data_IF_884247121013
#
_entry.id   IF_884247121013
#
_cell.length_a   1.000
_cell.length_b   1.000
_cell.length_c   1.000
_cell.angle_alpha   90.00
_cell.angle_beta   90.00
_cell.angle_gamma   90.00
#
_symmetry.space_group_name_H-M   'P 1'
#
loop_
_entity.id
_entity.type
_entity.pdbx_description
1 polymer ?
#
# COMPACT_ATOMS: atom_id res chain seq x y z
N UNK A 1 -17.05 -27.18 -2.78
CA UNK A 1 -17.18 -25.94 -3.61
C UNK A 1 -16.66 -24.48 -2.29
N UNK A 2 -16.01 -24.49 -2.22
CA UNK A 2 -15.32 -23.15 -1.78
C UNK A 2 -15.88 -22.06 -2.45
N UNK A 3 -17.03 -21.01 -1.79
CA UNK A 3 -16.62 -19.40 -2.49
C UNK A 3 -15.55 -18.64 -2.27
N UNK A 4 -14.80 -18.10 -2.99
CA UNK A 4 -13.70 -17.40 -2.61
C UNK A 4 -14.56 -16.22 -2.28
N UNK A 5 -14.14 -15.82 -1.07
CA UNK A 5 -14.00 -14.47 0.01
C UNK A 5 -12.91 -13.43 -0.25
N UNK A 6 -13.26 -12.42 -1.00
CA UNK A 6 -12.31 -11.03 -1.09
C UNK A 6 -12.63 -10.33 0.27
N UNK A 7 -11.69 -10.01 1.32
CA UNK A 7 -11.85 -9.48 2.46
C UNK A 7 -12.86 -7.98 2.37
N UNK A 8 -14.16 -8.60 2.97
CA UNK A 8 -15.07 -7.51 2.73
C UNK A 8 -14.99 -6.36 3.67
N UNK A 9 -14.20 -6.63 4.31
CA UNK A 9 -13.57 -5.25 5.55
C UNK A 9 -13.16 -4.54 4.93
N UNK A 10 -11.80 -4.75 4.38
CA UNK A 10 -10.87 -3.89 3.59
C UNK A 10 -11.74 -3.01 2.59
N UNK A 11 -12.40 -3.74 1.63
CA UNK A 11 -13.01 -2.99 0.75
C UNK A 11 -14.33 -2.51 0.73
N UNK A 12 -15.20 -2.67 2.20
CA UNK A 12 -15.86 -1.96 2.76
C UNK A 12 -15.64 -0.66 3.00
N UNK A 13 -14.69 -0.79 3.86
CA UNK A 13 -14.23 0.31 4.36
C UNK A 13 -13.66 1.38 3.19
N UNK A 14 -12.96 1.16 2.28
CA UNK A 14 -12.36 1.85 1.24
C UNK A 14 -13.60 2.39 0.07
N UNK A 15 -14.29 1.51 0.34
CA UNK A 15 -16.00 1.92 -0.54
C UNK A 15 -17.09 3.20 0.13
N UNK A 16 -16.71 2.69 1.34
CA UNK A 16 -17.49 4.06 2.20
C UNK A 16 -16.38 5.08 2.16
N UNK A 17 -15.37 5.20 2.69
CA UNK A 17 -14.57 6.34 2.10
C UNK A 17 -14.52 7.08 1.01
N UNK A 18 -14.35 6.25 -0.25
CA UNK A 18 -14.47 6.96 -1.53
C UNK A 18 -16.30 7.31 -1.40
N UNK A 19 -16.73 6.45 -0.94
CA UNK A 19 -18.36 7.16 -1.42
C UNK A 19 -18.80 8.54 -0.61
N UNK A 20 -18.10 8.68 0.76
CA UNK A 20 -18.12 9.57 1.68
C UNK A 20 -17.54 11.13 1.12
N UNK A 21 -16.39 10.74 0.17
CA UNK A 21 -15.60 12.03 -0.75
C UNK A 21 -16.19 12.72 -1.62
N UNK A 22 -17.12 11.51 -2.96
CA UNK A 22 -17.72 11.94 -3.76
C UNK A 22 -19.02 12.18 -3.26
N UNK A 23 -20.10 11.69 -2.51
CA UNK A 23 -21.57 11.86 -2.09
C UNK A 23 -21.57 12.52 -0.61
N UNK A 24 -22.95 13.27 -0.77
CA UNK A 24 -22.79 13.95 0.47
C UNK A 24 -23.39 13.40 1.57
N UNK A 25 -24.03 12.05 0.95
CA UNK A 25 -24.75 11.23 2.28
C UNK A 25 -25.05 9.87 1.32
N UNK A 26 -24.85 8.64 2.21
CA UNK A 26 -24.91 7.44 1.96
C UNK A 26 -26.61 7.15 0.63
N UNK A 27 -27.36 8.02 0.96
CA UNK A 27 -29.10 8.01 0.88
C UNK A 27 -28.83 8.60 -0.99
N UNK A 28 -28.04 9.58 -0.99
CA UNK A 28 -27.55 10.46 -2.50
C UNK A 28 -26.86 9.01 -3.52
N UNK A 29 -26.08 8.25 -3.11
CA UNK A 29 -25.09 7.38 -3.91
C UNK A 29 -25.98 5.85 -3.96
N UNK A 30 -27.32 5.61 -3.00
CA UNK A 30 -28.05 4.46 -3.03
C UNK A 30 -28.74 5.01 -4.13
N UNK A 31 -29.42 6.22 -4.43
CA UNK A 31 -30.55 6.54 -5.28
C UNK A 31 -29.94 6.23 -7.01
N UNK A 32 -28.06 6.90 -6.93
CA UNK A 32 -27.72 6.89 -7.97
C UNK A 32 -27.34 5.65 -8.31
N UNK A 33 -26.50 5.06 -7.63
CA UNK A 33 -25.84 3.75 -7.81
C UNK A 33 -26.91 2.38 -8.17
N UNK A 34 -28.80 2.74 -7.50
CA UNK A 34 -29.50 1.81 -7.22
C UNK A 34 -28.96 0.56 -6.57
N UNK A 35 -28.17 0.47 -5.75
CA UNK A 35 -27.63 -0.35 -4.66
C UNK A 35 -28.81 0.00 -2.95
N UNK A 36 -29.44 -1.00 -2.70
CA UNK A 36 -30.65 -0.59 -0.96
C UNK A 36 -29.24 0.18 -0.40
N UNK A 37 -30.21 0.94 0.43
CA UNK A 37 -29.23 1.77 1.69
C UNK A 37 -28.71 1.00 2.83
N UNK A 38 -29.75 -0.32 2.97
CA UNK A 38 -29.57 -1.23 3.68
C UNK A 38 -28.07 -2.32 3.35
N UNK A 39 -28.54 -2.35 1.87
CA UNK A 39 -27.40 -3.61 0.92
C UNK A 39 -25.48 -2.51 1.36
N UNK A 40 -25.74 -0.85 1.21
CA UNK A 40 -24.80 -0.46 0.81
C UNK A 40 -24.39 -0.19 2.25
N UNK A 41 -24.96 -0.06 3.39
CA UNK A 41 -25.14 0.11 4.96
C UNK A 41 -23.59 -1.58 5.04
N UNK A 42 -24.53 -2.79 4.86
CA UNK A 42 -23.68 -3.85 4.94
C UNK A 42 -22.12 -3.88 4.21
N UNK A 43 -22.24 -3.01 2.61
CA UNK A 43 -21.18 -3.27 1.87
C UNK A 43 -19.77 -2.44 2.64
N UNK A 44 -20.31 -0.79 3.52
CA UNK A 44 -19.83 -0.26 3.95
C UNK A 44 -18.94 -0.87 5.63
N UNK A 45 -19.63 -1.69 5.68
CA UNK A 45 -19.29 -2.54 6.96
C UNK A 45 -18.29 -3.56 6.98
N UNK A 46 -18.39 -3.88 5.65
CA UNK A 46 -18.06 -4.90 5.01
C UNK A 46 -18.16 -6.42 5.50
N UNK A 47 -19.47 -6.68 5.37
CA UNK A 47 -20.43 -7.75 5.87
C UNK A 47 -19.87 -9.01 4.59
N UNK A 48 -19.46 -9.91 5.07
CA UNK A 48 -18.91 -11.23 4.74
C UNK A 48 -20.37 -12.05 3.89
N UNK A 49 -21.50 -11.48 4.76
CA UNK A 49 -22.82 -12.16 3.95
C UNK A 49 -23.37 -11.14 2.64
N UNK A 50 -22.28 -10.22 2.28
CA UNK A 50 -23.07 -9.44 0.93
C UNK A 50 -22.18 -10.05 0.14
N UNK A 51 -23.43 -10.23 -1.02
CA UNK A 51 -22.09 -11.52 -2.11
C UNK A 51 -21.24 -10.64 -2.81
N UNK A 52 -19.96 -10.93 -3.52
CA UNK A 52 -19.04 -9.96 -4.10
C UNK A 52 -19.20 -8.99 -5.46
N UNK A 53 -20.57 -9.74 -5.75
CA UNK A 53 -21.30 -8.85 -6.92
C UNK A 53 -21.78 -8.16 -6.62
N UNK A 54 -22.45 -7.21 -5.63
CA UNK A 54 -22.66 -5.94 -4.50
C UNK A 54 -21.80 -5.20 -4.68
N UNK A 55 -20.30 -5.44 -3.57
CA UNK A 55 -19.57 -4.86 -3.99
C UNK A 55 -18.57 -4.48 -4.87
N UNK A 56 -18.51 -5.16 -6.28
CA UNK A 56 -18.05 -5.29 -7.43
C UNK A 56 -19.37 -3.91 -8.24
N UNK A 57 -20.38 -3.66 -7.71
CA UNK A 57 -21.60 -2.89 -8.04
C UNK A 57 -21.12 -1.87 -7.76
N UNK A 58 -21.13 -1.72 -6.49
CA UNK A 58 -20.55 -0.28 -5.56
C UNK A 58 -19.60 0.20 -6.23
N UNK A 59 -18.31 -0.57 -6.53
CA UNK A 59 -16.84 -0.23 -7.41
C UNK A 59 -17.07 0.63 -8.52
N UNK A 60 -17.76 -0.13 -9.16
CA UNK A 60 -18.13 0.66 -10.27
C UNK A 60 -19.04 1.64 -10.33
N UNK A 61 -19.86 1.86 -9.48
CA UNK A 61 -21.07 3.15 -9.49
C UNK A 61 -20.00 4.20 -8.84
N UNK A 62 -18.98 4.31 -8.19
CA UNK A 62 -18.21 4.83 -7.81
C UNK A 62 -16.70 5.33 -8.49
N UNK A 63 -16.70 5.13 -9.82
CA UNK A 63 -15.64 4.49 -10.47
C UNK A 63 -14.15 4.19 -10.22
N UNK A 64 -14.87 3.25 -9.47
CA UNK A 64 -13.27 2.71 -8.31
C UNK A 64 -13.21 1.08 -8.79
N UNK A 65 -13.15 1.04 -9.78
CA UNK A 65 -12.86 -0.77 -10.63
C UNK A 65 -11.46 -1.09 -10.28
N UNK A 66 -10.45 -0.05 -10.29
CA UNK A 66 -9.05 -0.16 -9.82
C UNK A 66 -8.70 -0.69 -8.47
N UNK A 67 -10.24 -0.81 -7.32
CA UNK A 67 -9.83 -1.10 -6.07
C UNK A 67 -9.67 -2.97 -6.42
N UNK A 68 -10.39 -3.10 -7.09
CA UNK A 68 -10.25 -4.72 -7.20
C UNK A 68 -8.86 -5.68 -7.89
N UNK A 69 -8.44 -4.53 -8.65
CA UNK A 69 -7.25 -5.13 -9.07
C UNK A 69 -6.12 -4.58 -8.21
N UNK A 70 -5.79 -4.10 -7.43
CA UNK A 70 -5.38 -4.52 -5.98
C UNK A 70 -5.34 -5.36 -4.78
N UNK A 71 -6.29 -6.04 -5.04
CA UNK A 71 -6.34 -7.20 -4.10
C UNK A 71 -5.96 -8.51 -5.15
N UNK A 72 -4.62 -8.99 -4.70
CA UNK A 72 -4.06 -10.50 -5.55
C UNK A 72 -5.39 -11.41 -5.14
N UNK A 73 -5.52 -12.27 -6.28
CA UNK A 73 -6.13 -13.65 -5.76
C UNK A 73 -5.64 -14.82 -4.86
N UNK A 74 -4.79 -14.28 -3.57
CA UNK A 74 -4.64 -15.35 -3.02
C UNK A 74 -5.30 -14.85 -1.37
N UNK A 75 -5.90 -15.97 -1.23
CA UNK A 75 -6.04 -16.53 0.33
C UNK A 75 -5.97 -15.62 1.59
N UNK A 76 -7.03 -15.85 1.90
CA UNK A 76 -7.57 -15.89 3.57
C UNK A 76 -6.39 -14.95 4.48
N UNK A 77 -6.19 -13.93 4.21
CA UNK A 77 -5.38 -12.94 5.54
C UNK A 77 -6.96 -12.12 5.64
N UNK A 78 -7.35 -11.69 6.60
CA UNK A 78 -7.75 -10.07 7.16
C UNK A 78 -6.32 -9.71 7.17
N UNK A 79 -6.31 -8.81 6.41
CA UNK A 79 -5.13 -7.78 6.05
C UNK A 79 -6.14 -6.82 7.40
N UNK A 80 -5.68 -7.07 8.77
CA UNK A 80 -4.87 -6.53 9.63
C UNK A 80 -4.20 -5.74 9.18
N UNK A 81 -3.12 -4.79 9.73
CA UNK A 81 -2.05 -4.29 9.26
C UNK A 81 -1.43 -5.23 10.04
N UNK A 82 0.00 -5.81 9.27
CA UNK A 82 0.69 -6.54 10.04
C UNK A 82 1.62 -6.18 11.26
N UNK A 83 1.09 -6.60 12.31
CA UNK A 83 1.98 -6.41 13.42
C UNK A 83 3.08 -6.22 13.53
N UNK A 84 4.19 -6.49 12.52
CA UNK A 84 5.34 -6.73 12.26
C UNK A 84 5.72 -5.90 10.79
N UNK A 85 5.73 -4.67 10.29
CA UNK A 85 6.05 -4.27 9.00
C UNK A 85 7.65 -3.70 8.90
N UNK A 86 7.86 -4.23 7.82
CA UNK A 86 9.60 -3.49 7.18
C UNK A 86 9.20 -2.96 5.86
N UNK A 87 9.62 -1.52 6.20
CA UNK A 87 9.75 -0.42 4.69
C UNK A 87 10.43 0.61 4.98
N UNK A 88 10.82 1.25 3.98
CA UNK A 88 11.61 2.40 3.96
C UNK A 88 12.69 2.39 3.07
N UNK A 89 13.91 2.72 3.51
CA UNK A 89 15.34 2.70 3.24
C UNK A 89 15.92 1.10 3.97
N UNK A 90 14.96 0.42 4.85
CA UNK A 90 15.20 -1.02 5.51
C UNK A 90 15.01 -2.08 4.77
N UNK A 91 13.32 -1.77 4.03
CA UNK A 91 12.97 -2.98 3.12
C UNK A 91 13.70 -2.45 1.35
N UNK A 92 14.58 -0.83 1.06
CA UNK A 92 15.29 -1.51 -0.30
C UNK A 92 16.63 -2.09 0.18
N UNK A 93 17.55 -2.07 1.28
CA UNK A 93 18.31 -3.30 1.18
C UNK A 93 17.91 -4.72 1.49
N UNK A 94 17.17 -5.01 1.48
CA UNK A 94 16.77 -6.52 0.96
C UNK A 94 16.87 -7.22 -0.53
N UNK A 95 17.05 -8.10 -0.31
CA UNK A 95 17.11 -8.80 -2.30
C UNK A 95 15.26 -8.67 -2.48
N UNK A 96 15.80 -7.57 -3.68
CA UNK A 96 14.30 -7.38 -4.34
C UNK A 96 13.89 -8.85 -5.63
N UNK A 97 12.83 -8.27 -6.40
CA UNK A 97 12.32 -9.78 -7.47
C UNK A 97 13.72 -10.08 -8.19
N UNK A 98 14.56 -9.10 -8.58
CA UNK A 98 15.91 -9.06 -9.27
C UNK A 98 16.88 -9.56 -8.84
N UNK A 99 16.91 -10.07 -7.41
CA UNK A 99 17.92 -10.97 -6.46
C UNK A 99 18.71 -9.55 -5.72
N UNK A 100 18.65 -8.47 -6.20
CA UNK A 100 19.70 -7.50 -5.82
C UNK A 100 19.14 -6.43 -5.12
N UNK A 101 19.49 -6.00 -4.11
CA UNK A 101 19.12 -4.70 -2.89
C UNK A 101 19.27 -3.57 -3.73
N UNK A 102 17.98 -2.55 -3.55
CA UNK A 102 18.10 -1.21 -4.03
C UNK A 102 19.48 -0.62 -3.65
N UNK A 103 19.36 -0.33 -2.33
CA UNK A 103 20.39 0.08 -1.22
C UNK A 103 21.39 -0.58 -0.45
N UNK A 104 23.23 -0.65 -1.22
CA UNK A 104 23.94 -1.39 -1.14
C UNK A 104 24.76 -0.99 0.60
N UNK A 105 23.88 -0.38 1.29
CA UNK A 105 24.39 -0.73 3.27
C UNK A 105 23.64 -2.18 3.46
N UNK A 106 23.37 -2.92 2.77
CA UNK A 106 23.32 -4.70 3.29
C UNK A 106 25.02 -5.01 3.67
N UNK A 107 26.13 -4.41 3.39
CA UNK A 107 26.87 -4.99 3.86
C UNK A 107 27.14 -5.09 5.19
N UNK A 108 26.27 -4.64 5.56
CA UNK A 108 26.02 -5.08 7.39
C UNK A 108 25.06 -6.22 7.90
N UNK A 109 24.39 -6.54 7.14
CA UNK A 109 23.89 -7.84 7.18
C UNK A 109 24.47 -9.11 7.44
N UNK A 110 25.98 -8.71 7.27
CA UNK A 110 27.04 -9.95 7.68
C UNK A 110 27.50 -9.70 8.65
N UNK A 111 27.21 -8.56 9.94
CA UNK A 111 27.86 -8.48 10.82
C UNK A 111 26.13 -8.44 12.13
N UNK A 112 26.26 -10.17 12.51
CA UNK A 112 25.24 -9.81 13.42
C UNK A 112 24.96 -9.13 14.78
N UNK A 113 25.91 -8.61 15.14
CA UNK A 113 26.08 -7.98 16.36
C UNK A 113 25.79 -5.96 16.66
N UNK A 114 25.58 -5.91 14.90
CA UNK A 114 25.55 -4.59 15.26
C UNK A 114 24.16 -3.60 14.14
N UNK A 115 23.47 -5.20 13.49
CA UNK A 115 22.48 -4.69 12.87
C UNK A 115 21.47 -3.71 13.83
N UNK A 116 20.96 -2.89 12.95
CA UNK A 116 19.97 -2.02 13.63
C UNK A 116 18.60 -1.98 12.23
N UNK A 117 17.33 -1.76 12.80
CA UNK A 117 16.10 -1.42 11.90
C UNK A 117 15.86 0.39 11.90
N UNK A 118 16.21 0.82 10.95
CA UNK A 118 16.22 2.10 10.60
C UNK A 118 14.74 2.22 10.31
N UNK A 119 13.75 3.70 10.36
CA UNK A 119 12.79 3.88 10.04
C UNK A 119 11.43 3.15 10.83
N UNK A 120 11.64 3.00 11.60
CA UNK A 120 10.67 2.28 13.12
C UNK A 120 9.06 3.12 13.07
N UNK A 121 10.03 4.63 13.35
CA UNK A 121 8.95 5.55 12.77
C UNK A 121 7.85 5.89 11.27
N UNK A 122 8.40 4.99 10.63
CA UNK A 122 8.05 5.42 9.28
C UNK A 122 6.57 4.59 9.26
N UNK A 123 5.96 5.95 8.56
CA UNK A 123 4.13 5.74 8.91
C UNK A 123 3.96 4.55 7.37
N UNK A 124 3.00 3.57 7.64
CA UNK A 124 2.61 2.62 7.15
C UNK A 124 1.90 3.30 6.04
N UNK A 125 1.52 3.10 4.04
CA UNK A 125 1.25 3.34 3.58
C UNK A 125 -0.54 1.99 3.27
N UNK A 126 -0.51 1.49 4.30
CA UNK A 126 -1.20 0.16 4.47
C UNK A 126 -2.81 0.64 4.24
N UNK A 127 -3.12 1.59 4.45
CA UNK A 127 -4.00 2.13 4.90
C UNK A 127 -4.53 2.92 2.89
N UNK A 128 -3.55 3.01 2.29
CA UNK A 128 -3.84 3.12 0.98
C UNK A 128 -3.48 2.27 0.11
N UNK A 129 -2.76 1.77 0.04
CA UNK A 129 -2.26 0.44 -0.88
C UNK A 129 -2.58 -0.93 -0.58
N UNK A 130 -3.35 -0.81 1.09
CA UNK A 130 -3.80 -2.39 1.16
C UNK A 130 -2.67 -3.42 1.27
N UNK A 131 -2.37 -4.46 0.87
CA UNK A 131 -1.64 -5.63 0.63
C UNK A 131 -0.72 -5.41 -0.50
N UNK A 132 -0.82 -4.22 -1.78
CA UNK A 132 -0.09 -4.31 -2.65
C UNK A 132 1.67 -4.33 -2.50
N UNK A 133 2.30 -4.72 -3.13
CA UNK A 133 3.88 -4.57 -2.95
C UNK A 133 4.23 -5.02 -1.29
N UNK A 134 3.12 -5.89 -0.91
CA UNK A 134 4.18 -6.25 0.14
C UNK A 134 3.82 -8.16 0.59
N UNK A 135 5.16 -8.84 0.71
CA UNK A 135 5.53 -10.07 0.98
C UNK A 135 5.77 -10.70 2.15
N UNK A 136 5.91 -11.97 2.39
CA UNK A 136 6.60 -12.46 3.67
C UNK A 136 7.75 -12.73 3.71
N UNK A 137 8.60 -11.73 4.64
CA UNK A 137 9.94 -11.54 4.78
C UNK A 137 10.70 -12.62 5.59
N UNK A 138 10.06 -12.99 6.64
CA UNK A 138 10.23 -13.66 7.82
C UNK A 138 11.19 -14.74 7.09
N UNK A 139 11.43 -14.98 6.28
CA UNK A 139 12.55 -16.62 6.05
C UNK A 139 14.03 -15.78 5.19
N UNK A 140 13.74 -14.22 4.73
CA UNK A 140 14.62 -14.34 4.40
C UNK A 140 15.76 -13.31 5.83
N UNK A 141 14.77 -12.77 6.43
CA UNK A 141 15.51 -12.17 7.92
C UNK A 141 15.99 -13.52 8.72
N UNK A 142 15.85 -14.71 8.94
CA UNK A 142 15.38 -16.05 9.78
C UNK A 142 16.79 -16.10 8.68
N UNK A 143 17.45 -16.34 7.38
CA UNK A 143 18.31 -16.99 6.75
C UNK A 143 19.63 -16.36 6.77
N UNK A 144 19.12 -14.88 7.05
CA UNK A 144 20.25 -14.05 7.66
C UNK A 144 20.85 -14.21 9.04
N UNK A 145 20.49 -15.02 9.83
CA UNK A 145 20.07 -15.53 11.05
C UNK A 145 19.51 -14.70 12.09
N UNK A 146 18.20 -13.63 11.58
CA UNK A 146 18.08 -12.45 12.99
C UNK A 146 16.64 -13.59 13.39
N UNK A 147 16.57 -13.81 14.31
CA UNK A 147 15.32 -14.66 15.24
C UNK A 147 14.60 -13.43 15.16
N UNK A 148 13.39 -13.71 14.51
CA UNK A 148 11.87 -12.70 14.35
C UNK A 148 10.83 -13.70 13.88
N UNK A 149 10.21 -13.06 14.74
CA UNK A 149 8.73 -13.47 13.80
C UNK A 149 8.11 -13.48 12.61
N UNK A 150 6.45 -13.51 12.51
CA UNK A 150 5.95 -13.00 11.05
C UNK A 150 6.09 -11.56 10.76
N UNK A 151 7.21 -11.23 9.91
CA UNK A 151 7.25 -10.15 9.29
C UNK A 151 6.95 -9.80 7.86
N UNK A 152 6.01 -8.79 7.51
CA UNK A 152 6.02 -8.14 6.53
C UNK A 152 6.68 -7.22 6.11
N UNK A 153 7.18 -7.28 4.66
CA UNK A 153 8.12 -6.52 4.18
C UNK A 153 7.44 -5.58 2.64
N UNK A 154 7.47 -4.77 2.61
CA UNK A 154 7.60 -3.87 1.19
C UNK A 154 8.32 -4.22 0.27
N UNK A 155 8.05 -4.81 -1.01
CA UNK A 155 9.03 -4.91 -2.09
C UNK A 155 9.86 -3.26 -1.93
N UNK A 156 10.30 -3.18 -3.40
CA UNK A 156 11.10 -1.66 -3.19
C UNK A 156 10.25 -0.92 -4.42
N UNK A 157 9.52 -1.04 -4.96
CA UNK A 157 8.71 0.16 -4.89
C UNK A 157 7.93 0.75 -3.80
N UNK A 158 7.25 -0.33 -2.77
CA UNK A 158 6.22 0.09 -1.98
C UNK A 158 7.40 0.37 -0.69
N UNK A 159 8.25 0.40 -0.32
CA UNK A 159 9.27 0.85 0.42
C UNK A 159 9.55 2.47 0.13
N UNK A 160 10.14 2.62 -1.22
CA UNK A 160 10.00 3.73 -1.74
C UNK A 160 8.62 4.99 -1.95
N UNK A 161 7.35 3.96 -2.09
CA UNK A 161 6.01 5.02 -2.06
C UNK A 161 6.12 5.46 -0.33
N UNK A 162 6.08 4.30 0.39
CA UNK A 162 5.84 4.77 1.92
C UNK A 162 6.68 6.14 2.09
N UNK A 163 8.52 5.49 2.41
CA UNK A 163 9.49 6.67 2.22
C UNK A 163 9.14 8.24 1.68
N UNK A 164 8.45 8.16 0.40
CA UNK A 164 8.12 9.49 -0.10
C UNK A 164 6.50 9.93 0.69
N UNK A 165 5.90 9.20 0.82
CA UNK A 165 4.41 9.61 1.14
C UNK A 165 4.99 10.25 2.83
N UNK A 166 6.03 9.50 3.54
CA UNK A 166 6.64 9.56 4.84
C UNK A 166 6.79 11.30 5.28
N UNK A 167 8.21 11.32 4.26
CA UNK A 167 8.39 12.56 4.37
C UNK A 167 7.95 13.50 3.49
N UNK A 168 7.25 13.46 2.26
CA UNK A 168 6.84 14.50 1.37
C UNK A 168 5.37 14.56 1.69
N UNK A 169 4.60 13.74 1.96
CA UNK A 169 2.85 14.17 2.84
C UNK A 169 2.76 14.21 3.85
N UNK A 170 2.96 13.20 4.72
CA UNK A 170 2.87 13.33 6.13
C UNK A 170 3.99 14.80 7.18
N UNK A 171 5.26 14.40 6.76
CA UNK A 171 6.05 15.54 7.26
C UNK A 171 6.62 16.65 6.72
N UNK A 172 5.48 17.03 5.64
CA UNK A 172 6.17 18.07 4.78
C UNK A 172 7.69 18.70 4.59
N UNK A 173 8.52 17.52 4.58
CA UNK A 173 10.25 17.58 4.79
C UNK A 173 11.09 17.25 3.75
N UNK A 174 12.38 17.49 3.21
CA UNK A 174 12.82 16.97 1.78
C UNK A 174 12.96 15.29 2.19
N UNK A 175 13.21 14.52 1.44
CA UNK A 175 13.87 13.04 1.57
C UNK A 175 15.06 12.94 1.73
N UNK A 176 15.61 12.44 2.80
CA UNK A 176 16.69 12.17 3.44
C UNK A 176 17.50 11.01 3.05
N UNK A 177 18.61 11.09 2.93
CA UNK A 177 20.05 10.48 2.51
C UNK A 177 19.65 9.89 1.42
N UNK A 178 18.42 9.56 0.56
CA UNK A 178 17.85 8.92 -0.68
C UNK A 178 17.78 9.55 -2.06
N UNK A 179 19.26 9.51 -3.09
CA UNK A 179 18.70 10.11 -4.24
C UNK A 179 17.70 9.05 -5.60
N UNK A 180 17.04 9.84 -6.45
CA UNK A 180 16.74 8.79 -7.64
C UNK A 180 17.65 7.88 -8.08
N UNK A 181 19.17 8.53 -8.71
CA UNK A 181 19.79 7.82 -9.01
C UNK A 181 20.96 7.00 -8.10
N UNK A 182 20.66 6.52 -6.68
CA UNK A 182 20.75 5.83 -6.05
C UNK A 182 20.10 4.40 -6.37
N UNK A 183 18.81 4.53 -6.78
CA UNK A 183 18.26 3.21 -6.71
C UNK A 183 17.24 2.69 -8.21
N UNK A 184 17.38 3.66 -9.23
CA UNK A 184 16.68 3.33 -10.51
C UNK A 184 17.43 2.32 -11.17
N UNK A 185 18.45 1.75 -11.00
CA UNK A 185 18.76 0.97 -11.92
C UNK A 185 18.18 -0.96 -10.88
N UNK A 186 17.59 -0.53 -9.65
CA UNK A 186 17.00 -1.94 -9.52
C UNK A 186 15.36 -1.43 -8.93
N UNK A 187 14.90 -0.51 -8.72
CA UNK A 187 13.51 0.23 -8.20
C UNK A 187 12.89 0.38 -9.38
N UNK A 188 11.40 -0.13 -9.68
CA UNK A 188 10.32 0.21 -10.72
C UNK A 188 9.78 1.40 -10.43
N UNK A 189 10.40 2.75 -11.13
CA UNK A 189 10.17 4.42 -10.63
C UNK A 189 8.85 4.27 -10.77
N UNK A 190 9.25 4.03 -12.18
CA UNK A 190 7.15 3.88 -12.97
C UNK A 190 6.24 3.51 -12.15
N UNK A 191 6.23 2.43 -11.98
CA UNK A 191 5.28 1.40 -10.73
C UNK A 191 5.19 2.46 -9.52
N UNK A 192 6.34 2.82 -8.70
CA UNK A 192 5.61 3.84 -8.03
C UNK A 192 4.90 5.29 -7.84
N UNK A 193 5.22 5.89 -9.26
CA UNK A 193 4.81 6.73 -9.76
C UNK A 193 2.85 6.36 -10.69
N UNK A 194 2.80 5.20 -10.50
CA UNK A 194 1.59 5.00 -10.74
C UNK A 194 0.99 4.45 -9.26
N UNK A 195 1.47 4.14 -8.74
CA UNK A 195 0.71 4.14 -7.01
C UNK A 195 0.34 5.83 -6.81
N UNK A 196 1.02 6.51 -6.58
CA UNK A 196 1.01 7.99 -6.44
C UNK A 196 -0.37 8.35 -7.19
N UNK A 197 -0.14 7.96 -8.80
CA UNK A 197 -1.33 8.55 -9.34
C UNK A 197 -2.72 7.64 -8.59
N UNK A 198 -2.26 6.22 -8.58
CA UNK A 198 -3.80 5.42 -7.90
C UNK A 198 -4.33 6.31 -6.43
N UNK A 199 -3.09 6.56 -5.59
CA UNK A 199 -3.86 7.01 -5.07
C UNK A 199 -4.11 8.72 -4.92
N UNK A 200 -3.94 9.35 -5.84
CA UNK A 200 -4.21 10.86 -6.10
C UNK A 200 -5.43 11.52 -5.21
N UNK A 201 -6.33 11.03 -5.01
CA UNK A 201 -8.10 11.44 -4.33
C UNK A 201 -7.59 11.21 -2.62
N UNK A 202 -6.37 10.57 -2.46
CA UNK A 202 -6.28 10.36 -0.76
C UNK A 202 -4.73 11.54 -0.71
N UNK A 203 -4.11 11.86 -1.80
CA UNK A 203 -3.14 12.73 -1.19
C UNK A 203 -3.23 14.56 -1.57
N UNK A 204 -2.55 15.36 -0.33
CA UNK A 204 -2.69 16.53 -0.44
C UNK A 204 -2.01 16.77 -2.41
N UNK A 205 -2.94 17.86 -2.71
CA UNK A 205 -2.02 18.33 -4.09
C UNK A 205 -0.61 18.67 -3.96
N UNK A 206 -0.33 19.23 -2.87
CA UNK A 206 1.68 19.37 -2.10
C UNK A 206 1.91 18.14 -2.26
N UNK A 207 1.89 17.41 -1.49
CA UNK A 207 2.78 15.82 -1.61
C UNK A 207 2.59 15.11 -2.75
N UNK A 208 1.13 15.16 -3.34
CA UNK A 208 1.44 14.78 -4.55
C UNK A 208 2.04 15.50 -5.59
N UNK A 209 2.35 16.27 -5.62
CA UNK A 209 3.33 17.50 -6.66
C UNK A 209 4.54 17.36 -6.47
N UNK A 210 5.01 17.25 -4.82
CA UNK A 210 6.19 16.82 -4.29
C UNK A 210 6.95 15.52 -4.66
N UNK A 211 5.96 14.18 -4.60
CA UNK A 211 6.15 13.16 -4.49
C UNK A 211 6.49 12.71 -6.33
N UNK A 212 5.66 13.48 -6.99
CA UNK A 212 5.79 13.38 -8.48
C UNK A 212 7.59 13.90 -8.93
N UNK A 213 7.77 15.22 -8.14
CA UNK A 213 8.77 15.95 -8.71
C UNK A 213 10.33 15.25 -8.08
N UNK A 214 10.34 14.38 -6.97
CA UNK A 214 11.48 13.73 -6.61
C UNK A 214 11.27 12.47 -7.35
N UNK A 215 10.07 11.99 -7.93
CA UNK A 215 10.47 10.78 -8.86
C UNK A 215 10.87 11.08 -10.35
N UNK A 216 11.01 12.90 -10.86
CA UNK A 216 11.83 13.35 -12.11
C UNK A 216 10.26 12.64 -12.82
N UNK A 217 9.13 12.88 -12.50
CA UNK A 217 7.99 13.60 -13.19
C UNK A 217 7.57 15.23 -13.14
N UNK A 218 7.90 15.50 -13.98
CA UNK A 218 7.75 17.16 -14.35
C UNK A 218 6.18 17.27 -14.14
N UNK A 219 5.90 18.04 -13.67
CA UNK A 219 4.23 18.73 -13.52
C UNK A 219 3.61 19.16 -15.08
N UNK A 220 2.91 18.36 -15.89
CA UNK A 220 2.39 18.81 -17.08
C UNK A 220 0.97 19.46 -16.77
#
# INVERSE_FOLDING_TARGET
MARQAINAAILGHRLKALRQATYPSRQAFSNESGIPMRTLARIESGDDGVSLGRYLKAAKALEANWLLDIFPSHTEATFSPPEHYLTGASALCLTGKNGHPALWYSSSLSNLNDWQIAGRDLSSTNHLLGALGIFDGSHMLRFAGIDVPTVWVANHERALFDYLHHFLEIKRTQVPNIQLSDIDDVVDVRQTADWVELCSGFLSPEGRSAMRGWLGQSCG
#
